data_IF_554609765098
#
_entry.id   IF_554609765098
#
_cell.length_a   1.000
_cell.length_b   1.000
_cell.length_c   1.000
_cell.angle_alpha   90.00
_cell.angle_beta   90.00
_cell.angle_gamma   90.00
#
_symmetry.space_group_name_H-M   'P 1'
#
loop_
_entity.id
_entity.type
_entity.pdbx_description
1 polymer ?
#
# COMPACT_ATOMS: atom_id res chain seq x y z
N UNK A 1 12.46 9.21 8.08
CA UNK A 1 11.18 8.63 8.14
C UNK A 1 10.15 9.27 7.57
N UNK A 2 9.55 8.36 7.02
CA UNK A 2 8.84 8.96 5.83
C UNK A 2 7.28 8.90 6.06
N UNK A 3 6.15 9.38 5.22
CA UNK A 3 4.74 9.13 5.52
C UNK A 3 4.34 8.17 4.36
N UNK A 4 3.64 7.46 5.36
CA UNK A 4 3.30 6.20 4.62
C UNK A 4 1.61 5.54 4.50
N UNK A 5 0.99 5.75 3.62
CA UNK A 5 -0.52 5.67 3.19
C UNK A 5 -0.74 3.87 3.47
N UNK A 6 -1.90 3.84 4.32
CA UNK A 6 -2.47 2.32 4.55
C UNK A 6 -3.69 1.91 4.59
N UNK A 7 -4.04 1.47 3.17
CA UNK A 7 -5.46 0.99 3.30
C UNK A 7 -6.07 -0.61 3.35
N UNK A 8 -6.84 -0.62 4.37
CA UNK A 8 -7.16 -2.16 4.52
C UNK A 8 -8.38 -1.89 5.29
N UNK A 9 -9.51 -2.36 4.70
CA UNK A 9 -10.80 -2.59 5.61
C UNK A 9 -10.97 -3.34 6.40
N UNK A 10 -10.03 -4.58 6.73
CA UNK A 10 -9.82 -5.24 8.34
C UNK A 10 -9.19 -4.29 9.18
N UNK A 11 -9.60 -4.26 10.32
CA UNK A 11 -9.65 -2.97 11.44
C UNK A 11 -8.19 -3.59 12.12
N UNK A 12 -8.22 -4.71 12.21
CA UNK A 12 -7.40 -5.49 12.69
C UNK A 12 -5.81 -5.75 12.17
N UNK A 13 -5.55 -5.89 10.48
CA UNK A 13 -4.23 -6.12 9.93
C UNK A 13 -4.43 -4.61 9.90
N UNK A 14 -5.27 -3.41 9.50
CA UNK A 14 -4.96 -2.02 9.59
C UNK A 14 -3.83 -1.42 10.62
N UNK A 15 -4.61 -1.90 12.11
CA UNK A 15 -3.97 -1.82 12.88
C UNK A 15 -2.22 -2.05 13.19
N UNK A 16 -2.50 -3.88 12.47
CA UNK A 16 -0.92 -4.20 13.34
C UNK A 16 0.13 -4.08 12.08
N UNK A 17 -0.74 -3.37 10.78
CA UNK A 17 0.08 -2.73 10.21
C UNK A 17 1.03 -1.02 10.56
N UNK A 18 -0.18 -0.57 10.36
CA UNK A 18 0.58 0.90 11.63
C UNK A 18 1.24 0.71 12.56
N UNK A 19 1.10 0.33 13.38
CA UNK A 19 1.44 -0.47 14.84
C UNK A 19 3.11 -0.96 14.15
N UNK A 20 3.24 -1.71 13.15
CA UNK A 20 4.35 -2.00 12.93
C UNK A 20 5.37 -0.71 12.48
N UNK A 21 4.56 0.17 11.22
CA UNK A 21 5.53 0.74 10.67
C UNK A 21 6.02 2.31 11.78
N UNK A 22 5.06 2.28 12.50
CA UNK A 22 5.16 3.71 13.85
C UNK A 22 6.45 2.90 14.56
N UNK A 23 6.71 2.00 14.58
CA UNK A 23 8.15 1.14 15.16
C UNK A 23 8.78 1.58 15.02
N UNK A 24 9.24 1.80 13.29
CA UNK A 24 10.19 1.97 12.87
C UNK A 24 10.11 3.26 12.11
N UNK A 25 9.73 4.32 12.72
CA UNK A 25 9.80 5.76 13.04
C UNK A 25 8.99 6.61 12.13
N UNK A 26 8.05 5.66 11.05
CA UNK A 26 7.31 6.20 10.03
C UNK A 26 6.25 7.31 10.79
N UNK A 27 5.67 7.77 9.85
CA UNK A 27 3.95 8.79 10.60
C UNK A 27 3.27 7.81 9.10
N UNK A 28 2.06 7.41 10.09
CA UNK A 28 1.34 6.59 9.05
C UNK A 28 0.10 7.28 8.86
N UNK A 29 -0.76 7.07 7.77
CA UNK A 29 -1.98 7.32 7.60
C UNK A 29 -3.17 6.65 6.88
N UNK A 30 -3.63 5.93 8.07
CA UNK A 30 -4.80 4.75 7.89
C UNK A 30 -5.93 5.09 7.72
N UNK A 31 -6.54 4.25 6.40
CA UNK A 31 -7.61 4.23 6.04
C UNK A 31 -8.75 3.11 5.59
N UNK A 32 -10.06 3.05 5.66
CA UNK A 32 -10.48 1.56 5.83
C UNK A 32 -11.09 1.57 4.02
N UNK A 33 -10.89 2.30 2.93
CA UNK A 33 -11.41 1.92 1.62
C UNK A 33 -10.18 2.56 0.97
N UNK A 34 -11.02 1.87 -0.55
CA UNK A 34 -10.04 2.46 -1.86
C UNK A 34 -10.23 3.79 -2.10
N UNK A 35 -11.99 4.44 -1.65
CA UNK A 35 -12.15 6.19 -2.89
C UNK A 35 -11.06 6.78 -1.23
N UNK A 36 -10.82 6.35 -0.03
CA UNK A 36 -10.58 7.38 1.09
C UNK A 36 -8.62 7.36 0.87
N UNK A 37 -8.22 6.01 0.32
CA UNK A 37 -6.86 5.68 -0.67
C UNK A 37 -6.43 6.94 -0.98
N UNK A 38 -7.48 6.85 -1.87
CA UNK A 38 -7.11 8.10 -3.16
C UNK A 38 -7.18 9.57 -2.90
N UNK A 39 -7.91 9.74 -2.03
CA UNK A 39 -8.30 11.24 -1.69
C UNK A 39 -6.83 11.28 -0.19
N UNK A 40 -6.74 10.25 0.22
CA UNK A 40 -5.51 10.61 0.60
C UNK A 40 -3.99 11.22 0.48
N UNK A 41 -3.66 10.41 -0.48
CA UNK A 41 -2.90 10.50 -1.58
C UNK A 41 -2.62 11.51 -1.87
N UNK A 42 -3.92 12.68 -2.35
CA UNK A 42 -4.28 13.66 -3.46
C UNK A 42 -3.61 15.02 -2.12
N UNK A 43 -4.51 14.58 -0.56
CA UNK A 43 -4.13 15.78 -0.29
C UNK A 43 -2.79 15.41 0.95
N UNK A 44 -2.32 14.56 1.03
CA UNK A 44 -0.34 14.34 1.75
C UNK A 44 0.72 13.87 1.05
N UNK A 45 0.49 12.94 -0.41
CA UNK A 45 1.14 13.11 -1.11
C UNK A 45 2.29 12.12 -0.50
N UNK A 46 1.69 10.72 0.32
CA UNK A 46 3.02 9.94 0.61
C UNK A 46 3.83 9.56 -0.23
N UNK A 47 5.17 8.70 0.87
CA UNK A 47 6.87 8.65 0.18
C UNK A 47 6.17 7.06 -0.28
N UNK A 48 4.71 6.18 0.36
CA UNK A 48 4.93 4.83 -0.32
C UNK A 48 3.39 4.96 0.29
N UNK A 49 2.26 3.67 -0.62
CA UNK A 49 0.95 3.26 -0.28
C UNK A 49 1.00 1.85 -0.09
N UNK A 50 0.57 1.28 0.95
CA UNK A 50 0.23 -0.14 1.30
C UNK A 50 -1.23 -0.50 1.31
N UNK A 51 -1.90 -0.94 0.08
CA UNK A 51 -2.97 -0.86 -0.28
C UNK A 51 -3.96 -2.49 -0.63
N UNK A 52 -4.68 -2.89 0.43
CA UNK A 52 -5.52 -4.04 -0.01
C UNK A 52 -5.97 -4.42 -1.29
N UNK A 53 -6.11 -5.07 -1.83
CA UNK A 53 -6.58 -5.75 -3.01
C UNK A 53 -7.72 -5.62 -2.93
N UNK A 54 -8.14 -6.05 -1.49
CA UNK A 54 -10.59 -5.98 -1.81
C UNK A 54 -10.33 -5.68 -0.66
N UNK A 55 -11.00 -4.39 -1.08
CA UNK A 55 -11.61 -3.24 -0.28
C UNK A 55 -13.18 -3.25 -0.73
N UNK A 56 -14.23 -2.56 0.00
CA UNK A 56 -15.31 -2.51 -0.56
C UNK A 56 -15.04 -0.74 -1.62
N UNK A 57 -16.32 -1.08 -2.36
CA UNK A 57 -16.35 -0.02 -3.39
C UNK A 57 -15.08 0.38 -4.63
N UNK A 58 -14.30 0.92 -4.30
CA UNK A 58 -12.80 1.29 -5.10
C UNK A 58 -12.01 0.33 -4.64
N UNK A 59 -11.67 -1.06 -5.10
CA UNK A 59 -9.98 -2.15 -4.82
C UNK A 59 -9.33 -1.59 -4.78
N UNK A 60 -8.09 -1.98 -4.47
CA UNK A 60 -6.92 -1.75 -4.48
C UNK A 60 -6.50 -1.39 -5.78
N UNK A 61 -7.02 -2.40 -6.54
CA UNK A 61 -6.26 -2.54 -8.23
C UNK A 61 -6.64 -1.24 -9.06
N UNK A 62 -7.81 -0.95 -8.40
CA UNK A 62 -8.43 0.31 -9.19
C UNK A 62 -7.75 1.91 -8.98
N UNK A 63 -7.69 1.47 -7.09
CA UNK A 63 -7.15 2.90 -6.50
C UNK A 63 -5.62 3.39 -7.36
N UNK A 64 -4.57 2.13 -7.26
CA UNK A 64 -3.27 1.53 -8.09
C UNK A 64 -3.44 2.56 -9.34
N UNK A 65 -4.56 2.46 -10.45
CA UNK A 65 -4.82 2.29 -11.41
C UNK A 65 -4.67 4.63 -11.34
N UNK A 66 -5.44 4.43 -10.70
CA UNK A 66 -6.04 5.98 -10.67
C UNK A 66 -4.56 6.80 -9.73
N UNK A 67 -4.27 6.35 -8.92
CA UNK A 67 -2.83 6.72 -8.67
C UNK A 67 -1.39 6.78 -10.05
N UNK A 68 -1.46 5.56 -10.73
CA UNK A 68 -0.77 5.46 -12.00
C UNK A 68 -0.94 6.87 -13.09
N UNK A 69 -2.27 6.79 -12.87
CA UNK A 69 -2.55 7.90 -14.19
C UNK A 69 -2.20 9.70 -13.71
N UNK A 70 -2.40 9.78 -12.32
CA UNK A 70 -2.64 11.24 -11.77
C UNK A 70 -1.09 11.30 -11.92
N UNK A 71 -0.64 12.87 -12.55
CA UNK A 71 0.66 13.05 -12.52
C UNK A 71 1.64 13.18 -11.35
N UNK A 72 1.00 13.74 -10.02
CA UNK A 72 1.52 14.25 -9.17
C UNK A 72 1.34 12.95 -8.07
N UNK A 73 0.61 11.79 -8.30
CA UNK A 73 1.15 10.64 -7.81
C UNK A 73 1.22 9.30 -8.34
N UNK A 74 2.12 9.33 -9.63
CA UNK A 74 2.20 8.23 -10.50
C UNK A 74 2.93 7.71 -9.95
N UNK A 75 4.28 8.08 -9.33
CA UNK A 75 5.59 7.54 -9.31
C UNK A 75 5.77 7.36 -7.30
N UNK A 76 4.54 7.35 -6.74
CA UNK A 76 4.39 6.91 -5.40
C UNK A 76 4.70 5.28 -5.52
N UNK A 77 5.38 5.14 -4.75
CA UNK A 77 5.70 3.08 -4.48
C UNK A 77 4.45 2.23 -4.15
N UNK A 78 3.98 1.10 -4.95
CA UNK A 78 3.26 1.23 -4.28
C UNK A 78 3.29 -0.66 -3.48
N UNK A 79 2.57 -1.01 -2.60
CA UNK A 79 2.69 -2.17 -2.30
C UNK A 79 1.41 -2.86 -1.84
N UNK A 80 0.82 -4.07 -2.92
CA UNK A 80 -0.40 -4.37 -3.18
C UNK A 80 -0.27 -6.04 -1.74
N UNK A 81 -1.03 -5.96 -0.64
CA UNK A 81 -1.83 -6.61 0.12
C UNK A 81 -2.90 -7.51 -0.52
N UNK A 82 -2.34 -8.87 -0.68
CA UNK A 82 -3.35 -9.86 -1.70
C UNK A 82 -3.56 -11.04 -0.72
N UNK A 83 -4.59 -11.43 -0.97
CA UNK A 83 -4.90 -12.88 -0.35
C UNK A 83 -4.46 -13.79 -0.66
N UNK A 84 -3.89 -15.31 -0.11
CA UNK A 84 -3.30 -16.00 -0.63
C UNK A 84 -3.97 -16.83 -1.83
N UNK A 85 -2.87 -16.72 -2.82
CA UNK A 85 -3.05 -18.21 -3.97
C UNK A 85 -3.91 -17.66 -4.87
N UNK A 86 -3.69 -16.18 -5.41
CA UNK A 86 -4.41 -16.27 -6.10
C UNK A 86 -3.44 -15.35 -7.57
N UNK A 87 -2.60 -16.29 -8.32
CA UNK A 87 -1.68 -16.03 -9.35
C UNK A 87 -2.05 -14.86 -10.19
N UNK A 88 -3.55 -15.40 -10.81
CA UNK A 88 -4.15 -14.05 -11.44
C UNK A 88 -4.24 -12.55 -10.88
N UNK A 89 -4.00 -12.62 -9.82
CA UNK A 89 -4.34 -11.13 -8.97
C UNK A 89 -2.92 -10.48 -8.67
N UNK A 90 -1.76 -11.36 -8.34
CA UNK A 90 -0.21 -11.08 -8.75
C UNK A 90 -0.28 -10.48 -9.53
N UNK A 91 -0.48 -11.41 -10.61
CA UNK A 91 -0.24 -10.64 -12.20
C UNK A 91 -0.74 -9.45 -12.50
N UNK A 92 -2.24 -9.33 -11.97
CA UNK A 92 -3.32 -8.29 -12.35
C UNK A 92 -2.19 -7.11 -11.17
N UNK A 93 -1.89 -7.57 -10.31
CA UNK A 93 -1.56 -6.15 -9.25
C UNK A 93 -0.01 -5.49 -10.16
N UNK A 94 0.52 -6.35 -10.42
CA UNK A 94 1.56 -5.75 -11.30
C UNK A 94 1.57 -5.45 -12.42
N UNK A 95 0.34 -5.63 -13.25
CA UNK A 95 0.13 -5.42 -14.63
C UNK A 95 -0.65 -3.91 -13.97
N UNK A 96 -0.93 -4.04 -12.83
CA UNK A 96 -1.47 -2.33 -12.67
C UNK A 96 -0.95 -1.47 -12.12
N UNK A 97 0.70 -2.08 -11.85
CA UNK A 97 1.67 -0.88 -11.60
C UNK A 97 2.29 -0.98 -10.25
N UNK A 98 1.76 -2.08 -9.56
CA UNK A 98 2.43 -2.43 -7.98
C UNK A 98 3.59 -2.54 -8.09
N UNK A 99 5.00 -1.84 -7.12
CA UNK A 99 6.09 -2.06 -7.38
C UNK A 99 6.48 -3.33 -6.43
N UNK A 100 5.56 -3.71 -5.74
CA UNK A 100 5.78 -5.16 -4.72
C UNK A 100 3.98 -5.53 -4.37
N UNK A 101 4.32 -6.86 -3.89
CA UNK A 101 2.74 -7.53 -3.35
C UNK A 101 3.40 -8.05 -1.92
N UNK A 102 2.18 -8.22 -1.05
CA UNK A 102 2.72 -9.45 0.03
C UNK A 102 1.47 -10.31 0.38
N UNK A 103 1.82 -11.25 0.48
CA UNK A 103 0.29 -12.45 0.43
C UNK A 103 0.11 -12.57 1.71
N UNK A 104 -1.41 -12.58 1.93
CA UNK A 104 -2.00 -12.26 3.56
C UNK A 104 -1.97 -14.15 3.76
N UNK A 105 -1.60 -14.55 4.76
CA UNK A 105 -1.27 -14.39 5.79
C UNK A 105 0.56 -13.40 6.22
N UNK A 106 0.72 -12.59 6.70
CA UNK A 106 1.94 -12.14 6.38
C UNK A 106 2.61 -12.09 7.60
N UNK A 107 4.10 -11.93 7.91
CA UNK A 107 4.53 -11.74 9.15
C UNK A 107 4.76 -9.95 9.18
N UNK A 108 5.07 -9.00 10.34
CA UNK A 108 5.32 -7.82 10.48
C UNK A 108 6.84 -7.67 10.01
N UNK A 109 7.65 -8.29 10.27
CA UNK A 109 8.79 -8.46 9.75
C UNK A 109 9.30 -8.22 8.13
N UNK A 110 8.04 -9.39 7.25
CA UNK A 110 8.64 -9.36 5.96
C UNK A 110 7.32 -7.97 5.45
N UNK A 111 6.28 -7.40 6.11
CA UNK A 111 6.15 -6.19 6.08
C UNK A 111 7.37 -4.96 6.11
N UNK A 112 7.49 -4.54 7.15
CA UNK A 112 8.81 -4.13 7.57
C UNK A 112 10.09 -4.16 6.36
N UNK A 113 10.28 -5.05 6.05
CA UNK A 113 11.78 -5.71 5.05
C UNK A 113 11.21 -4.70 3.90
N UNK A 114 9.87 -5.16 2.98
CA UNK A 114 9.73 -4.80 1.80
C UNK A 114 9.55 -3.43 2.27
N UNK A 115 8.95 -2.44 2.78
CA UNK A 115 8.86 -1.35 2.85
C UNK A 115 10.02 -1.09 2.85
N UNK A 116 10.86 -1.10 3.91
CA UNK A 116 11.82 -0.34 3.80
C UNK A 116 13.10 -0.60 1.99
N UNK A 117 12.85 -1.55 1.89
CA UNK A 117 13.49 -1.70 0.19
C UNK A 117 12.69 -0.74 -0.64
N UNK A 118 11.64 -0.58 -1.24
CA UNK A 118 10.75 0.61 -1.74
C UNK A 118 11.44 1.95 -1.34
N UNK A 119 11.52 2.29 0.12
CA UNK A 119 11.82 3.60 0.44
C UNK A 119 13.16 3.86 -0.17
N UNK A 120 14.39 2.73 0.13
CA UNK A 120 15.55 3.04 0.25
C UNK A 120 16.12 3.31 -1.85
N UNK A 121 14.76 2.46 -2.34
CA UNK A 121 15.46 3.05 -3.86
C UNK A 121 15.33 4.18 -4.28
N UNK A 122 14.79 5.18 -3.29
CA UNK A 122 14.19 6.61 -3.68
C UNK A 122 16.12 7.37 -3.05
N UNK A 123 16.35 6.86 -2.35
CA UNK A 123 17.30 7.74 -1.46
C UNK A 123 19.03 7.83 -2.41
N UNK A 124 18.95 7.15 -3.67
CA UNK A 124 20.45 6.94 -4.39
C UNK A 124 20.42 8.34 -4.91
#
# INVERSE_FOLDING_TARGET
>A
MARILVADDDVDIRELVEFKLSTMGHEIIAVGDGAAAIEACRAQTPDLAVLDVMMPGVSGLDAIKVIRADPQLHSIPVILLTARAQESDVETGFDSGADDYITKPFSPRELGSRVEALLGRGEV
#
